data_IF_266561525023
#
_entry.id   IF_266561525023
#
_cell.length_a   1.000
_cell.length_b   1.000
_cell.length_c   1.000
_cell.angle_alpha   90.00
_cell.angle_beta   90.00
_cell.angle_gamma   90.00
#
_symmetry.space_group_name_H-M   'P 1'
#
loop_
_entity.id
_entity.type
_entity.pdbx_description
1 polymer ?
#
# COMPACT_ATOMS: atom_id res chain seq x y z
N UNK A 1 13.33 32.95 -12.34
CA UNK A 1 13.61 31.95 -11.32
C UNK A 1 12.46 31.86 -10.12
N UNK A 2 11.45 30.92 -10.51
CA UNK A 2 9.89 30.96 -9.55
C UNK A 2 10.52 30.32 -8.44
N UNK A 3 10.31 31.22 -7.26
CA UNK A 3 10.59 30.59 -5.91
C UNK A 3 9.46 30.31 -5.69
N UNK A 4 9.97 28.62 -5.43
CA UNK A 4 8.91 27.65 -4.98
C UNK A 4 8.55 28.24 -3.47
N UNK A 5 7.49 28.07 -3.32
CA UNK A 5 6.62 28.85 -2.12
C UNK A 5 6.55 27.65 -1.21
N UNK A 6 7.49 27.66 0.29
CA UNK A 6 7.18 26.18 0.92
C UNK A 6 5.58 26.00 1.48
N UNK A 7 5.24 24.91 1.27
CA UNK A 7 3.54 24.56 1.42
C UNK A 7 4.08 24.82 2.94
N UNK A 8 2.42 25.40 3.11
CA UNK A 8 2.15 25.48 4.82
C UNK A 8 1.86 24.08 5.59
N UNK A 9 1.45 23.05 4.60
CA UNK A 9 1.00 22.04 5.14
C UNK A 9 1.61 20.81 4.40
N UNK A 10 1.95 19.88 5.44
CA UNK A 10 2.27 18.28 4.68
C UNK A 10 1.82 17.99 3.58
N UNK A 11 0.64 18.37 3.07
CA UNK A 11 0.13 18.06 2.11
C UNK A 11 -0.68 19.18 1.28
N UNK A 12 -0.93 18.95 -0.45
CA UNK A 12 -1.09 20.49 -0.86
C UNK A 12 -2.31 20.27 -1.91
N UNK A 13 -3.31 21.23 -2.24
CA UNK A 13 -4.12 20.26 -3.16
C UNK A 13 -3.62 20.19 -4.72
N UNK A 14 -4.17 18.95 -5.00
CA UNK A 14 -3.60 18.03 -6.28
C UNK A 14 -3.23 16.91 -5.86
N UNK A 15 -2.79 16.70 -4.65
CA UNK A 15 -1.76 15.09 -3.57
C UNK A 15 -2.97 14.33 -4.00
N UNK A 16 -2.40 13.26 -4.49
CA UNK A 16 -3.20 11.93 -3.82
C UNK A 16 -3.05 10.95 -2.81
N UNK A 17 -3.66 10.64 -1.66
CA UNK A 17 -3.50 10.55 -0.11
C UNK A 17 -4.35 9.06 -0.44
N UNK A 18 -4.20 8.15 0.42
CA UNK A 18 -4.73 7.16 1.05
C UNK A 18 -5.75 7.49 2.65
N UNK A 19 -6.82 7.37 2.75
CA UNK A 19 -7.47 8.12 3.62
C UNK A 19 -8.52 6.45 4.50
N UNK A 20 -7.59 6.04 5.50
CA UNK A 20 -8.46 5.37 6.02
C UNK A 20 -8.77 3.83 4.76
N UNK A 21 -10.46 3.89 5.17
CA UNK A 21 -11.20 2.64 5.13
C UNK A 21 -11.49 2.58 3.57
N UNK A 22 -11.36 4.46 3.39
CA UNK A 22 -11.99 4.93 1.83
C UNK A 22 -11.13 5.00 0.85
N UNK A 23 -9.91 4.60 0.80
CA UNK A 23 -8.87 3.81 -0.64
C UNK A 23 -8.46 5.55 -0.97
N UNK A 24 -7.63 5.54 -1.71
CA UNK A 24 -7.72 6.70 -2.78
C UNK A 24 -8.36 7.44 -2.61
N UNK A 25 -7.86 8.73 -2.12
CA UNK A 25 -8.56 10.50 -2.65
C UNK A 25 -7.84 11.33 -3.11
N UNK A 26 -8.04 12.28 -3.74
CA UNK A 26 -7.40 13.39 -3.95
C UNK A 26 -7.99 14.97 -3.13
N UNK A 27 -6.76 15.41 -2.89
CA UNK A 27 -6.79 16.54 -1.96
C UNK A 27 -7.72 17.44 -3.06
N UNK A 28 -8.77 18.05 -3.16
CA UNK A 28 -9.45 18.56 -3.59
C UNK A 28 -9.13 20.47 -3.63
N UNK A 29 -8.86 20.53 -1.96
CA UNK A 29 -9.49 22.29 -1.44
C UNK A 29 -8.47 21.83 -0.03
N UNK A 30 -8.27 22.97 0.38
CA UNK A 30 -7.60 23.36 1.60
C UNK A 30 -8.27 24.67 2.35
N UNK A 31 -9.12 24.29 2.70
CA UNK A 31 -10.07 26.13 3.64
C UNK A 31 -10.27 25.39 5.13
N UNK A 32 -11.15 27.05 4.98
CA UNK A 32 -11.39 26.97 6.25
C UNK A 32 -13.20 26.72 6.51
N UNK A 33 -13.46 26.11 7.47
CA UNK A 33 -14.71 25.25 7.76
C UNK A 33 -15.15 25.47 9.12
N UNK A 34 -16.28 26.60 9.28
CA UNK A 34 -16.90 26.11 10.54
C UNK A 34 -18.42 25.22 11.12
N UNK A 35 -17.80 23.63 11.16
CA UNK A 35 -18.57 23.09 11.21
C UNK A 35 -19.23 22.79 12.66
N UNK A 36 -20.73 22.87 13.10
CA UNK A 36 -21.10 22.84 14.31
C UNK A 36 -20.95 23.92 15.33
N UNK A 37 -20.47 25.13 14.92
CA UNK A 37 -20.28 26.29 15.51
C UNK A 37 -19.05 26.07 16.45
N UNK A 38 -18.56 25.67 16.93
CA UNK A 38 -17.29 25.42 17.37
C UNK A 38 -16.45 25.78 17.06
N UNK A 39 -16.06 26.69 16.39
CA UNK A 39 -14.77 27.55 16.21
C UNK A 39 -14.06 27.22 14.47
N UNK A 40 -13.65 28.28 13.73
CA UNK A 40 -13.17 28.20 12.36
C UNK A 40 -11.89 26.94 12.21
N UNK A 41 -11.89 26.42 11.48
CA UNK A 41 -10.66 25.17 11.56
C UNK A 41 -9.97 25.29 9.94
N UNK A 42 -9.22 24.80 9.65
CA UNK A 42 -8.64 24.26 8.32
C UNK A 42 -9.06 23.13 8.21
N UNK A 43 -9.24 22.99 6.99
CA UNK A 43 -9.28 21.10 6.48
C UNK A 43 -8.76 20.93 5.24
N UNK A 44 -8.26 19.46 5.31
CA UNK A 44 -8.27 18.38 3.65
C UNK A 44 -9.49 18.23 3.27
N UNK A 45 -9.90 18.74 2.61
CA UNK A 45 -11.36 18.43 1.65
C UNK A 45 -11.11 17.51 0.36
N UNK A 46 -11.01 16.22 0.56
CA UNK A 46 -11.21 15.06 -0.61
C UNK A 46 -11.94 14.47 -1.33
N UNK A 47 -11.49 13.93 -2.18
CA UNK A 47 -12.83 13.25 -2.55
C UNK A 47 -12.33 12.01 -3.05
N UNK A 48 -12.78 10.69 -3.54
CA UNK A 48 -12.17 9.40 -3.70
C UNK A 48 -12.12 9.46 -4.96
N UNK A 49 -11.48 8.98 -5.55
CA UNK A 49 -11.41 8.37 -6.82
C UNK A 49 -12.12 7.69 -7.67
N UNK A 50 -12.79 7.16 -6.85
CA UNK A 50 -13.88 6.18 -7.46
C UNK A 50 -15.93 7.27 -7.05
N UNK A 51 -15.40 8.06 -6.65
CA UNK A 51 -16.55 9.00 -6.56
C UNK A 51 -16.42 10.85 -6.40
N UNK A 52 -16.07 11.26 -7.06
CA UNK A 52 -15.77 12.50 -6.80
C UNK A 52 -16.92 13.66 -6.35
N UNK A 53 -18.05 13.41 -5.86
CA UNK A 53 -19.04 13.74 -5.13
C UNK A 53 -18.70 13.41 -3.62
N UNK A 54 -18.28 12.47 -3.48
CA UNK A 54 -18.06 12.21 -2.16
C UNK A 54 -17.22 13.26 -1.35
N UNK A 55 -17.39 13.98 -0.66
CA UNK A 55 -16.71 15.04 0.14
C UNK A 55 -16.17 14.72 1.73
N UNK A 56 -14.62 14.03 1.61
CA UNK A 56 -14.52 14.20 2.97
C UNK A 56 -13.82 15.32 3.71
N UNK A 57 -13.65 15.33 4.65
CA UNK A 57 -13.45 16.28 5.28
C UNK A 57 -12.32 16.03 6.45
N UNK A 58 -10.80 16.18 6.69
CA UNK A 58 -10.11 16.37 7.54
C UNK A 58 -9.23 17.55 8.30
N UNK A 59 -9.27 17.50 9.27
CA UNK A 59 -8.77 19.26 10.25
C UNK A 59 -7.18 18.69 9.50
N UNK A 60 -6.54 19.66 9.10
CA UNK A 60 -5.04 20.05 8.82
C UNK A 60 -4.61 20.07 10.14
N UNK A 61 -4.92 20.26 11.14
CA UNK A 61 -4.12 20.45 12.72
C UNK A 61 -4.69 18.91 13.54
N UNK A 62 -4.96 18.05 12.80
CA UNK A 62 -5.39 16.69 13.54
C UNK A 62 -4.41 15.93 14.00
N UNK A 63 -4.08 15.47 15.53
CA UNK A 63 -3.00 14.95 16.01
C UNK A 63 -3.03 13.55 15.34
N UNK A 64 -1.90 13.28 14.92
CA UNK A 64 -1.47 11.26 14.30
C UNK A 64 -2.55 11.65 13.08
N UNK A 65 -1.69 12.55 12.28
CA UNK A 65 -2.68 12.53 10.86
C UNK A 65 -2.35 11.55 10.09
N UNK A 66 -0.99 10.73 10.28
CA UNK A 66 -0.59 9.60 9.76
C UNK A 66 -1.45 8.57 9.85
N UNK A 67 -2.04 8.54 10.89
CA UNK A 67 -3.09 7.26 11.38
C UNK A 67 -4.19 7.09 10.76
N UNK A 68 -4.70 8.16 9.46
CA UNK A 68 -5.65 8.77 9.39
C UNK A 68 -5.22 8.58 7.36
N UNK A 69 -4.18 9.69 7.34
CA UNK A 69 -3.77 9.98 5.91
C UNK A 69 -2.63 9.70 5.78
N UNK A 70 -2.43 8.69 4.73
CA UNK A 70 -0.92 8.52 4.35
C UNK A 70 -0.90 8.94 3.10
N UNK A 71 0.40 9.23 2.67
CA UNK A 71 1.06 9.24 1.15
C UNK A 71 0.93 8.06 0.34
N UNK A 72 -0.14 8.33 -0.97
CA UNK A 72 -0.02 7.55 -2.26
C UNK A 72 1.75 7.01 -2.36
N UNK A 73 2.09 5.43 -2.40
CA UNK A 73 3.27 5.16 -2.75
C UNK A 73 3.51 5.81 -4.48
N UNK A 74 4.62 6.40 -4.71
CA UNK A 74 5.08 7.08 -5.92
C UNK A 74 6.02 5.91 -6.15
N UNK A 75 6.17 6.14 -7.93
CA UNK A 75 6.65 4.95 -8.86
C UNK A 75 8.03 4.23 -8.46
N UNK A 76 8.97 5.17 -7.96
CA UNK A 76 9.96 5.05 -7.24
C UNK A 76 10.31 4.45 -6.30
N UNK A 77 9.26 4.40 -5.46
CA UNK A 77 8.69 3.79 -3.63
C UNK A 77 7.80 2.66 -4.10
N UNK A 78 7.58 2.66 -5.13
CA UNK A 78 7.13 0.89 -5.33
C UNK A 78 8.29 0.06 -5.66
N UNK A 79 8.77 0.72 -6.40
CA UNK A 79 10.36 0.11 -7.32
C UNK A 79 11.41 -0.10 -6.11
N UNK A 80 11.72 0.78 -5.30
CA UNK A 80 12.28 0.83 -4.26
C UNK A 80 12.00 -0.60 -3.26
N UNK A 81 10.26 -0.44 -2.72
CA UNK A 81 10.41 -1.36 -2.34
C UNK A 81 10.45 -2.98 -2.65
N UNK A 82 9.98 -2.91 -4.05
CA UNK A 82 9.94 -4.28 -4.78
C UNK A 82 11.36 -4.74 -5.15
N UNK A 83 12.93 -4.09 -5.05
CA UNK A 83 14.21 -4.27 -4.63
C UNK A 83 14.14 -4.50 -3.46
N UNK A 84 13.65 -4.19 -2.37
CA UNK A 84 14.29 -4.11 -0.65
C UNK A 84 13.30 -5.39 -0.58
N UNK A 85 12.31 -6.19 -1.24
CA UNK A 85 11.85 -7.81 -0.63
C UNK A 85 12.96 -8.79 -0.63
N UNK A 86 13.88 -7.86 -1.13
CA UNK A 86 15.18 -9.69 -0.80
C UNK A 86 15.57 -9.10 0.37
N UNK A 87 15.66 -8.29 1.30
CA UNK A 87 16.22 -7.36 2.05
C UNK A 87 15.62 -7.49 3.66
N UNK A 88 14.38 -8.23 3.20
CA UNK A 88 13.50 -7.90 4.77
C UNK A 88 14.02 -9.02 5.55
N UNK A 89 14.13 -8.40 6.46
CA UNK A 89 14.40 -8.91 8.15
C UNK A 89 13.77 -10.07 8.60
N UNK A 90 12.66 -10.12 8.06
CA UNK A 90 11.34 -11.84 8.06
C UNK A 90 11.46 -12.95 7.92
N UNK A 91 11.59 -13.86 8.69
CA UNK A 91 12.06 -15.23 8.10
C UNK A 91 10.81 -16.13 7.74
N UNK A 92 11.02 -17.44 6.65
CA UNK A 92 9.72 -18.08 7.01
C UNK A 92 9.73 -18.84 8.91
N UNK A 93 8.49 -19.15 8.70
CA UNK A 93 8.27 -19.74 9.73
C UNK A 93 7.44 -21.39 9.46
N UNK A 94 8.39 -22.50 9.84
CA UNK A 94 7.84 -23.60 9.68
C UNK A 94 6.60 -24.25 10.17
N UNK A 95 6.38 -23.85 12.02
CA UNK A 95 5.17 -24.13 12.34
C UNK A 95 3.97 -23.48 11.12
N UNK A 96 2.95 -23.73 10.80
CA UNK A 96 1.90 -23.44 10.55
C UNK A 96 0.78 -22.85 10.73
N UNK A 97 0.91 -22.95 12.16
CA UNK A 97 0.09 -21.96 13.22
C UNK A 97 0.77 -21.05 13.58
N UNK A 98 1.78 -20.77 13.79
CA UNK A 98 2.58 -19.79 14.39
C UNK A 98 2.82 -18.63 12.81
N UNK A 99 3.22 -18.97 12.03
CA UNK A 99 3.15 -18.57 10.49
C UNK A 99 2.13 -17.97 10.03
N UNK A 100 0.64 -18.41 10.54
CA UNK A 100 -0.64 -17.99 10.25
C UNK A 100 -0.81 -16.79 11.13
N UNK A 101 -0.24 -16.90 12.37
CA UNK A 101 -0.71 -16.03 13.29
C UNK A 101 0.51 -14.52 13.08
N UNK A 102 1.43 -14.85 12.62
CA UNK A 102 2.28 -13.47 12.73
C UNK A 102 2.29 -13.01 11.15
N UNK A 103 2.15 -13.79 9.86
CA UNK A 103 1.78 -13.11 8.81
C UNK A 103 0.41 -12.49 9.05
N UNK A 104 -0.76 -13.01 9.35
CA UNK A 104 -1.95 -12.03 9.88
C UNK A 104 -1.55 -11.13 10.34
N UNK A 105 -0.84 -10.89 11.23
CA UNK A 105 -0.38 -9.51 12.08
C UNK A 105 -0.05 -8.62 11.15
N UNK A 106 1.40 -9.12 10.63
CA UNK A 106 2.22 -8.27 9.36
C UNK A 106 1.23 -7.75 8.34
N UNK A 107 0.25 -8.42 7.73
CA UNK A 107 -0.54 -8.02 7.11
C UNK A 107 -1.66 -6.89 7.72
N UNK A 108 -2.04 -6.91 9.08
CA UNK A 108 -2.94 -6.33 9.47
C UNK A 108 -2.05 -4.60 9.80
N UNK A 109 -1.08 -4.88 9.87
CA UNK A 109 -0.19 -3.45 10.00
C UNK A 109 -0.38 -2.58 8.75
N UNK A 110 -0.44 -3.08 7.89
CA UNK A 110 -0.52 -2.58 6.52
C UNK A 110 0.89 -1.78 5.86
N UNK A 111 2.19 -1.88 6.54
CA UNK A 111 3.03 -2.11 5.70
C UNK A 111 3.57 -2.67 4.55
N UNK A 112 3.73 -1.98 3.14
CA UNK A 112 3.86 -2.30 2.19
C UNK A 112 5.09 -3.35 1.83
N UNK A 113 6.01 -2.75 2.72
CA UNK A 113 7.30 -3.88 2.14
C UNK A 113 7.24 -5.18 2.83
N UNK A 114 6.32 -4.96 4.08
CA UNK A 114 6.20 -6.56 5.05
C UNK A 114 5.16 -7.20 3.95
N UNK A 115 4.13 -6.73 3.41
CA UNK A 115 2.91 -7.14 2.46
C UNK A 115 3.72 -7.85 1.41
N UNK A 116 4.62 -6.70 0.44
CA UNK A 116 5.05 -7.21 -0.73
C UNK A 116 5.78 -8.46 -0.48
N UNK A 117 6.72 -9.00 0.53
CA UNK A 117 7.63 -10.01 1.53
C UNK A 117 6.48 -10.94 1.43
N UNK A 118 5.21 -11.02 2.03
CA UNK A 118 4.59 -11.97 2.23
C UNK A 118 4.29 -12.54 0.72
N UNK A 119 3.75 -11.44 -0.59
CA UNK A 119 3.14 -11.91 -1.57
C UNK A 119 4.69 -12.73 -2.18
N UNK A 120 5.68 -12.52 -1.71
CA UNK A 120 6.90 -13.08 -2.20
C UNK A 120 7.22 -14.38 -1.80
N UNK A 121 7.13 -14.36 -0.39
CA UNK A 121 7.69 -15.54 -0.01
C UNK A 121 6.34 -16.87 0.28
N UNK A 122 5.38 -16.56 -0.01
CA UNK A 122 4.01 -17.24 -0.34
C UNK A 122 3.72 -17.81 -1.68
N UNK A 123 4.39 -16.69 -2.58
CA UNK A 123 4.02 -17.44 -3.78
C UNK A 123 5.47 -18.22 -4.30
N UNK A 124 6.64 -17.91 -3.73
CA UNK A 124 7.45 -19.10 -3.97
C UNK A 124 7.32 -20.37 -3.17
N UNK A 125 6.91 -19.88 -2.14
CA UNK A 125 6.53 -21.53 -1.56
C UNK A 125 5.27 -22.31 -2.09
N UNK A 126 4.63 -21.31 -2.27
CA UNK A 126 3.18 -22.54 -3.60
C UNK A 126 4.02 -23.28 -4.16
N UNK A 127 4.60 -22.56 -5.13
CA UNK A 127 5.74 -23.10 -6.35
C UNK A 127 6.30 -23.92 -5.78
N UNK A 128 7.09 -24.47 -5.16
CA UNK A 128 7.60 -25.08 -4.51
C UNK A 128 6.90 -26.59 -4.09
N UNK A 129 5.56 -26.57 -3.79
CA UNK A 129 4.96 -27.02 -3.36
C UNK A 129 3.82 -27.32 -4.39
N UNK A 130 3.72 -27.20 -5.72
CA UNK A 130 2.88 -27.37 -6.82
C UNK A 130 4.08 -28.16 -7.56
N UNK A 131 5.42 -27.87 -7.73
CA UNK A 131 6.74 -28.80 -8.08
C UNK A 131 6.80 -30.06 -7.77
N UNK A 132 6.31 -30.50 -6.04
CA UNK A 132 6.54 -31.27 -5.43
C UNK A 132 5.10 -32.44 -5.53
N UNK A 133 4.12 -32.09 -6.18
CA UNK A 133 2.60 -31.97 -6.18
C UNK A 133 2.01 -31.77 -5.18
N UNK A 134 2.31 -31.00 -3.65
CA UNK A 134 1.97 -31.10 -2.86
C UNK A 134 0.72 -29.71 -2.82
N UNK A 135 -0.22 -30.13 -1.67
CA UNK A 135 -1.05 -29.01 -2.06
C UNK A 135 -1.04 -27.92 -0.91
N UNK A 136 -0.89 -26.31 -1.48
CA UNK A 136 -1.12 -25.35 -0.94
C UNK A 136 -1.61 -25.34 0.16
N UNK A 137 -1.27 -24.88 1.67
CA UNK A 137 -2.10 -24.74 2.30
C UNK A 137 -3.53 -23.47 2.83
N UNK A 138 -4.68 -24.12 3.00
CA UNK A 138 -5.78 -22.87 3.16
C UNK A 138 -5.32 -21.42 3.73
N UNK A 139 -4.55 -21.34 4.91
CA UNK A 139 -4.34 -20.14 5.57
C UNK A 139 -3.40 -19.14 5.29
N UNK A 140 -2.46 -19.97 4.40
CA UNK A 140 -1.15 -19.26 3.34
C UNK A 140 -2.14 -19.06 2.18
N UNK A 141 -2.88 -19.53 1.76
CA UNK A 141 -3.76 -19.20 0.53
C UNK A 141 -4.48 -17.80 0.89
N UNK A 142 -5.19 -17.84 1.84
CA UNK A 142 -6.02 -16.86 2.49
C UNK A 142 -5.34 -15.64 2.37
N UNK A 143 -4.16 -15.67 3.13
CA UNK A 143 -3.22 -14.67 3.68
C UNK A 143 -2.36 -14.36 2.20
N UNK A 144 -2.38 -14.94 0.96
CA UNK A 144 -1.66 -14.22 -0.25
C UNK A 144 -2.89 -13.66 -0.49
N UNK A 145 -3.63 -14.46 -1.09
CA UNK A 145 -4.83 -13.57 -1.63
C UNK A 145 -5.19 -11.71 -1.26
N UNK A 146 -5.03 -12.05 0.60
CA UNK A 146 -5.43 -10.83 1.04
C UNK A 146 -4.20 -9.73 0.88
N UNK A 147 -3.32 -10.38 0.50
CA UNK A 147 -1.81 -9.30 1.02
C UNK A 147 -1.77 -8.87 -0.83
N UNK A 148 -2.14 -9.61 -1.98
CA UNK A 148 -2.21 -9.03 -3.14
C UNK A 148 -3.56 -8.67 -3.38
N UNK A 149 -4.44 -8.54 -2.68
CA UNK A 149 -5.68 -7.43 -2.30
C UNK A 149 -5.18 -6.29 -2.28
N UNK A 150 -4.56 -6.15 -1.18
CA UNK A 150 -3.73 -4.80 -0.17
C UNK A 150 -3.25 -4.09 -0.76
N UNK A 151 -2.29 -4.67 -2.26
CA UNK A 151 -1.36 -3.66 -3.10
C UNK A 151 -1.86 -3.65 -3.98
N UNK A 152 -3.32 -4.17 -4.84
CA UNK A 152 -4.13 -4.26 -6.40
C UNK A 152 -4.18 -2.29 -6.70
N UNK A 153 -4.82 -2.21 -5.72
CA UNK A 153 -5.31 -0.78 -5.93
C UNK A 153 -4.21 0.44 -5.71
N UNK A 154 -3.29 0.36 -4.70
CA UNK A 154 -2.65 1.31 -4.55
C UNK A 154 -2.00 1.65 -6.03
N UNK A 155 -1.12 0.33 -6.35
CA UNK A 155 -0.04 0.16 -7.60
C UNK A 155 -0.84 -0.08 -8.90
N UNK A 156 -1.90 -0.35 -9.11
CA UNK A 156 -2.76 -0.03 -10.33
C UNK A 156 -2.81 1.46 -10.36
N UNK A 157 -2.88 1.72 -9.59
CA UNK A 157 -3.33 3.56 -9.67
C UNK A 157 -2.02 4.19 -9.72
N UNK A 158 -0.84 3.96 -8.77
CA UNK A 158 0.07 4.94 -9.16
C UNK A 158 1.14 4.09 -10.37
N UNK A 159 1.17 2.92 -10.86
CA UNK A 159 2.23 2.68 -12.12
C UNK A 159 0.75 3.18 -13.14
N UNK A 160 -0.23 3.40 -13.45
CA UNK A 160 -1.01 3.12 -14.23
C UNK A 160 -1.10 2.15 -15.03
N UNK A 161 -1.60 1.04 -14.52
CA UNK A 161 -1.62 0.09 -15.01
C UNK A 161 -2.96 -0.52 -14.64
N UNK A 162 -3.15 -1.68 -15.43
CA UNK A 162 -4.77 -2.35 -14.29
C UNK A 162 -4.92 -3.46 -13.34
N UNK A 163 -5.50 -3.44 -12.47
CA UNK A 163 -5.49 -4.01 -11.30
C UNK A 163 -5.43 -5.36 -11.87
N UNK A 164 -5.34 -5.92 -12.65
CA UNK A 164 -5.35 -7.71 -13.35
C UNK A 164 -4.19 -7.61 -13.27
N UNK A 165 -2.98 -6.40 -14.50
CA UNK A 165 -1.94 -6.01 -14.77
C UNK A 165 -0.93 -6.22 -13.11
N UNK A 166 -1.62 -5.73 -12.00
CA UNK A 166 -0.25 -5.51 -10.64
C UNK A 166 0.07 -6.62 -10.15
N UNK A 167 -0.49 -7.50 -9.94
CA UNK A 167 -0.14 -9.10 -9.75
C UNK A 167 0.94 -9.64 -10.28
N UNK A 168 0.36 -9.85 -11.86
CA UNK A 168 1.91 -10.58 -12.68
C UNK A 168 2.69 -9.41 -12.59
N UNK A 169 2.36 -8.19 -12.75
CA UNK A 169 4.10 -7.42 -12.49
C UNK A 169 4.91 -7.31 -11.87
N UNK A 170 4.29 -7.15 -10.54
CA UNK A 170 5.00 -7.63 -8.59
C UNK A 170 5.24 -8.91 -8.62
N UNK A 171 4.97 -9.69 -9.74
CA UNK A 171 5.61 -11.96 -9.30
C UNK A 171 6.90 -11.39 -10.42
N UNK A 172 6.98 -10.62 -11.76
CA UNK A 172 7.76 -10.52 -12.26
C UNK A 172 8.62 -10.53 -11.55
N UNK A 173 8.90 -9.18 -11.07
CA UNK A 173 9.90 -8.13 -10.59
C UNK A 173 10.81 -9.20 -9.52
N UNK A 174 9.75 -9.33 -8.12
CA UNK A 174 10.14 -10.36 -7.24
C UNK A 174 10.79 -12.00 -7.72
N UNK A 175 10.04 -12.49 -8.23
CA UNK A 175 10.47 -13.64 -8.34
C UNK A 175 11.52 -13.63 -9.54
N UNK A 176 11.82 -12.65 -10.23
CA UNK A 176 12.61 -12.75 -11.89
C UNK A 176 14.20 -12.92 -11.30
N UNK A 177 14.62 -12.16 -10.31
CA UNK A 177 15.82 -11.72 -10.04
C UNK A 177 16.70 -12.78 -9.85
N UNK A 178 15.96 -14.11 -9.68
CA UNK A 178 17.12 -15.17 -9.96
C UNK A 178 17.50 -15.87 -11.19
N UNK A 179 18.31 -15.11 -12.34
CA UNK A 179 18.77 -15.09 -13.28
C UNK A 179 19.33 -14.27 -13.63
N UNK A 180 20.49 -14.04 -13.37
CA UNK A 180 21.74 -13.31 -13.86
C UNK A 180 22.89 -12.81 -12.88
N UNK A 181 23.57 -13.39 -12.32
CA UNK A 181 24.73 -13.21 -12.18
C UNK A 181 25.61 -14.28 -11.86
N UNK A 182 26.23 -14.53 -13.27
CA UNK A 182 27.53 -15.67 -13.58
C UNK A 182 27.79 -15.40 -14.70
N UNK A 183 28.58 -14.20 -14.77
CA UNK A 183 29.65 -13.90 -16.42
C UNK A 183 30.85 -13.69 -15.46
#
# INVERSE_FOLDING_TARGET
>A
MEKVKKSQYPHKVGDYVIYRNNGICKIVDIRKENFARIGEKTYYVMNTIQDENSLIYLPVDKKDIADFMRHILTVDEIHQIISDAEESENTWIEDTKQRGIQFEQLLSKGDRAEILWLVKVLSKYKRELEREKKKFYASDAKILSAAEKTITEEFAFTLGISKDEVIPYVRARILGKNQGEEA
#
